data_IF_549492331764
#
_entry.id   IF_549492331764
#
_cell.length_a   1.000
_cell.length_b   1.000
_cell.length_c   1.000
_cell.angle_alpha   90.00
_cell.angle_beta   90.00
_cell.angle_gamma   90.00
#
_symmetry.space_group_name_H-M   'P 1'
#
loop_
_entity.id
_entity.type
_entity.pdbx_description
1 polymer ?
#
# COMPACT_ATOMS: atom_id res chain seq x y z
N UNK A 1 -1.95 -2.74 10.07
CA UNK A 1 -0.83 -2.09 11.37
C UNK A 1 -0.24 -2.91 11.36
N UNK A 2 1.09 -3.49 11.74
CA UNK A 2 2.05 -4.21 12.87
C UNK A 2 2.65 -4.43 13.79
N UNK A 3 2.68 -4.77 14.55
CA UNK A 3 3.14 -4.41 15.74
C UNK A 3 4.42 -5.73 16.41
N UNK A 4 5.32 -4.81 17.08
CA UNK A 4 6.54 -5.77 17.94
C UNK A 4 5.57 -6.27 19.31
N UNK A 5 5.65 -7.01 19.74
CA UNK A 5 5.09 -7.95 20.61
C UNK A 5 6.48 -8.62 21.64
N UNK A 6 5.83 -8.39 22.90
CA UNK A 6 7.24 -8.78 23.58
C UNK A 6 8.10 -7.67 24.37
N UNK A 7 8.99 -8.28 24.78
CA UNK A 7 9.65 -7.37 25.72
C UNK A 7 11.72 -6.85 25.04
N UNK A 8 11.42 -7.87 24.10
CA UNK A 8 12.56 -7.43 23.16
C UNK A 8 12.87 -6.40 22.10
N UNK A 9 13.71 -6.30 21.14
CA UNK A 9 14.33 -5.17 20.25
C UNK A 9 14.06 -5.77 18.76
N UNK A 10 12.96 -5.12 17.99
CA UNK A 10 13.02 -5.23 16.80
C UNK A 10 14.58 -5.95 16.33
N UNK A 11 14.29 -7.05 15.55
CA UNK A 11 15.68 -7.97 14.75
C UNK A 11 15.95 -6.89 13.53
N UNK A 12 16.99 -6.63 13.19
CA UNK A 12 17.66 -6.26 11.49
C UNK A 12 16.69 -6.93 10.52
N UNK A 13 16.11 -7.75 11.09
CA UNK A 13 15.27 -7.99 9.80
C UNK A 13 13.98 -7.59 9.68
N UNK A 14 13.17 -7.75 10.96
CA UNK A 14 11.92 -7.08 11.27
C UNK A 14 11.69 -5.52 10.47
N UNK A 15 12.78 -4.63 11.24
CA UNK A 15 13.39 -3.27 10.75
C UNK A 15 13.33 -3.13 9.41
N UNK A 16 13.75 -4.13 9.04
CA UNK A 16 13.87 -4.04 7.00
C UNK A 16 13.09 -4.39 6.59
N UNK A 17 12.25 -5.55 6.81
CA UNK A 17 11.13 -5.52 6.52
C UNK A 17 10.02 -4.74 6.62
N UNK A 18 9.82 -4.71 7.72
CA UNK A 18 8.31 -3.22 8.27
C UNK A 18 8.84 -1.57 7.10
N UNK A 19 10.38 -1.57 7.59
CA UNK A 19 10.70 -0.23 6.35
C UNK A 19 10.23 -0.42 5.10
N UNK A 20 10.44 -1.49 4.47
CA UNK A 20 9.85 -1.41 3.07
C UNK A 20 8.17 -1.25 3.13
N UNK A 21 7.53 -2.07 4.05
CA UNK A 21 6.58 -2.04 3.90
C UNK A 21 5.58 -0.56 4.12
N UNK A 22 6.17 -0.07 4.74
CA UNK A 22 5.90 1.56 5.34
C UNK A 22 6.26 2.74 3.92
N UNK A 23 7.38 2.26 3.54
CA UNK A 23 7.81 2.88 2.14
C UNK A 23 6.67 3.20 0.96
N UNK A 24 6.40 1.75 1.15
CA UNK A 24 5.40 1.40 -0.13
C UNK A 24 4.04 2.14 0.46
N UNK A 25 3.22 1.91 1.49
CA UNK A 25 2.78 2.70 1.74
C UNK A 25 2.61 4.21 1.41
N UNK A 26 3.43 4.36 1.95
CA UNK A 26 3.74 6.16 2.25
C UNK A 26 4.14 6.69 0.52
N UNK A 27 4.63 6.42 -0.23
CA UNK A 27 4.71 6.63 -1.33
C UNK A 27 4.11 6.47 -2.32
N UNK A 28 3.14 5.07 -2.45
CA UNK A 28 1.97 5.24 -3.13
C UNK A 28 0.62 5.83 -2.46
N UNK A 29 1.13 6.55 -1.71
CA UNK A 29 -0.04 7.36 -1.00
C UNK A 29 -0.09 8.83 -2.07
N UNK A 30 1.39 9.15 -2.05
CA UNK A 30 1.60 10.80 -2.78
C UNK A 30 1.72 10.55 -3.62
N UNK A 31 1.22 9.24 -4.58
CA UNK A 31 0.90 9.29 -6.12
C UNK A 31 -0.96 9.86 -6.04
N UNK A 32 -1.59 9.35 -5.17
CA UNK A 32 -3.10 9.85 -5.36
C UNK A 32 -2.96 11.28 -5.93
N UNK A 33 -3.91 11.39 -6.95
CA UNK A 33 -4.42 12.93 -7.07
C UNK A 33 -5.54 12.55 -8.10
N UNK A 34 -6.01 13.50 -7.90
CA UNK A 34 -7.24 13.80 -9.16
C UNK A 34 -6.88 13.35 -10.24
N UNK A 35 -7.75 12.74 -11.46
CA UNK A 35 -7.15 12.78 -12.83
C UNK A 35 -5.73 11.88 -13.02
N UNK A 36 -5.68 11.54 -12.24
CA UNK A 36 -4.55 10.58 -12.62
C UNK A 36 -5.23 9.09 -13.08
N UNK A 37 -5.05 8.35 -13.87
CA UNK A 37 -5.81 7.36 -14.62
C UNK A 37 -5.28 6.02 -13.11
N UNK A 38 -5.86 4.84 -13.27
CA UNK A 38 -5.65 3.83 -12.86
C UNK A 38 -4.18 3.08 -13.16
N UNK A 39 -4.24 2.82 -14.76
CA UNK A 39 -3.36 2.29 -14.93
C UNK A 39 -1.86 3.26 -14.97
N UNK A 40 -1.58 4.31 -15.01
CA UNK A 40 -0.79 5.72 -14.66
C UNK A 40 -0.49 5.18 -13.18
N UNK A 41 -1.33 4.64 -11.93
CA UNK A 41 -1.36 4.81 -10.60
C UNK A 41 -0.73 3.40 -10.07
N UNK A 42 -0.84 2.35 -10.90
CA UNK A 42 -0.26 1.24 -11.20
C UNK A 42 1.20 1.13 -11.52
N UNK A 43 1.66 1.85 -12.52
CA UNK A 43 2.50 1.98 -13.16
C UNK A 43 3.32 2.98 -12.64
N UNK A 44 3.65 3.93 -11.85
CA UNK A 44 4.12 4.69 -11.17
C UNK A 44 4.51 4.47 -9.76
N UNK A 45 3.40 3.29 -8.66
CA UNK A 45 3.45 2.98 -7.36
C UNK A 45 4.97 2.92 -7.38
N UNK A 46 4.77 2.48 -6.13
CA UNK A 46 6.56 1.44 -5.14
C UNK A 46 5.94 -0.04 -5.26
N UNK A 47 6.33 -0.82 -6.10
CA UNK A 47 6.84 -2.26 -5.98
C UNK A 47 8.28 -2.80 -5.53
N UNK A 48 7.87 -4.04 -5.07
CA UNK A 48 9.38 -4.81 -4.82
C UNK A 48 9.04 -5.95 -5.49
N UNK A 49 10.42 -6.38 -5.99
CA UNK A 49 10.38 -7.23 -6.91
C UNK A 49 9.60 -8.74 -6.81
N UNK A 50 8.99 -9.33 -7.18
CA UNK A 50 7.43 -10.16 -6.99
C UNK A 50 8.51 -11.98 -7.04
N UNK A 51 9.37 -12.20 -7.68
CA UNK A 51 10.19 -12.76 -7.10
C UNK A 51 11.17 -12.96 -5.90
N UNK A 52 11.72 -11.81 -5.74
CA UNK A 52 12.52 -11.56 -3.92
C UNK A 52 10.81 -11.71 -2.81
N UNK A 53 9.68 -10.99 -3.21
CA UNK A 53 9.18 -10.81 -2.38
C UNK A 53 7.62 -11.01 -2.40
N UNK A 54 7.03 -11.59 -1.37
CA UNK A 54 5.88 -11.93 -1.78
C UNK A 54 5.01 -10.40 -1.52
N UNK A 55 3.85 -10.57 -1.76
CA UNK A 55 3.02 -8.73 -1.95
C UNK A 55 1.75 -9.80 -1.55
N UNK A 56 0.70 -7.77 -1.23
CA UNK A 56 -0.52 -8.06 -1.63
C UNK A 56 -1.62 -8.45 -2.77
N UNK A 57 -2.45 -8.48 -2.27
CA UNK A 57 -3.27 -8.80 -3.79
C UNK A 57 -3.55 -7.83 -4.84
N UNK A 58 -3.16 -6.38 -4.45
CA UNK A 58 -3.52 -4.94 -4.94
C UNK A 58 -2.68 -4.51 -4.59
N UNK A 59 -2.01 -3.06 -5.26
CA UNK A 59 -1.57 -1.59 -4.69
C UNK A 59 -2.68 -0.99 -4.34
N UNK A 60 -4.08 -0.83 -4.16
CA UNK A 60 -5.36 0.28 -4.20
C UNK A 60 -6.43 -0.87 -4.37
N UNK A 61 -7.08 -0.55 -3.57
CA UNK A 61 -8.52 -0.57 -3.86
C UNK A 61 -9.47 0.70 -3.20
N UNK A 62 -10.59 0.74 -3.42
CA UNK A 62 -11.66 1.64 -3.60
C UNK A 62 -12.73 1.12 -1.90
N UNK A 63 -12.88 1.87 -0.88
CA UNK A 63 -13.66 1.56 0.41
C UNK A 63 -14.92 2.54 0.35
N UNK A 64 -15.64 2.07 0.64
CA UNK A 64 -17.23 2.70 1.15
C UNK A 64 -17.90 2.05 2.19
N UNK A 65 -18.77 1.18 2.03
CA UNK A 65 -19.44 -0.41 2.71
C UNK A 65 -18.78 -1.16 3.41
N UNK A 66 -17.88 -1.63 2.05
CA UNK A 66 -17.29 -2.64 2.01
C UNK A 66 -15.76 -2.57 1.61
N UNK A 67 -14.92 -3.56 0.85
CA UNK A 67 -14.34 -3.69 0.03
C UNK A 67 -15.11 -2.64 -1.65
N UNK A 68 -14.98 -1.82 -2.05
CA UNK A 68 -15.28 -1.68 -3.49
C UNK A 68 -14.75 -0.80 -4.29
N UNK A 69 -15.65 -1.07 -5.59
CA UNK A 69 -14.41 -0.46 -6.91
C UNK A 69 -13.80 0.89 -7.05
N UNK A 70 -12.45 0.76 -6.81
CA UNK A 70 -11.94 0.07 -7.99
C UNK A 70 -10.79 -0.60 -7.22
N UNK A 71 -10.38 -2.23 -8.05
CA UNK A 71 -9.44 -3.08 -7.66
C UNK A 71 -8.25 -2.10 -8.71
N UNK A 72 -7.08 -1.76 -8.15
CA UNK A 72 -5.77 -1.15 -8.70
C UNK A 72 -4.67 -2.60 -8.86
N UNK A 73 -4.33 -2.86 -9.23
CA UNK A 73 -3.06 -4.31 -9.64
C UNK A 73 -2.11 -3.88 -9.28
N UNK A 74 -1.22 -4.69 -9.30
CA UNK A 74 0.40 -4.22 -9.24
C UNK A 74 0.76 -4.26 -11.14
N UNK A 75 1.92 -3.89 -11.29
CA UNK A 75 2.22 -4.15 -13.00
C UNK A 75 2.22 -4.93 -13.56
N UNK A 76 2.66 -6.12 -12.99
CA UNK A 76 2.86 -7.88 -13.47
C UNK A 76 1.49 -8.30 -13.75
N UNK A 77 0.29 -7.53 -13.03
CA UNK A 77 -0.74 -8.45 -12.75
C UNK A 77 -2.22 -7.61 -13.71
N UNK A 78 -1.57 -6.55 -14.20
CA UNK A 78 -2.24 -5.63 -15.13
C UNK A 78 -1.84 -5.70 -16.59
N UNK A 79 -3.42 -6.38 -17.38
CA UNK A 79 -4.06 -7.00 -17.96
C UNK A 79 -5.08 -6.50 -18.91
N UNK A 80 -5.66 -7.17 -20.21
CA UNK A 80 -6.97 -6.52 -20.72
C UNK A 80 -8.34 -6.95 -19.92
N UNK A 81 -8.21 -7.58 -18.88
CA UNK A 81 -9.26 -7.45 -17.42
C UNK A 81 -9.37 -6.68 -16.88
N UNK A 82 -8.06 -5.54 -16.31
CA UNK A 82 -7.88 -4.59 -15.95
C UNK A 82 -9.00 -3.19 -16.04
N UNK A 83 -9.54 -3.03 -14.85
CA UNK A 83 -10.52 -1.79 -14.91
C UNK A 83 -9.59 -0.71 -14.79
N UNK A 84 -10.20 0.14 -16.48
CA UNK A 84 -10.03 1.20 -16.90
C UNK A 84 -10.57 2.66 -15.94
N UNK A 85 -9.99 3.37 -15.93
CA UNK A 85 -10.80 4.61 -14.64
C UNK A 85 -9.72 5.64 -14.39
N UNK A 86 -10.36 6.81 -13.88
CA UNK A 86 -9.55 8.50 -13.77
C UNK A 86 -10.05 8.17 -12.14
N UNK A 87 -8.71 8.16 -10.87
CA UNK A 87 -9.11 8.99 -9.99
C UNK A 87 -10.15 10.23 -9.54
N UNK A 88 -11.09 10.37 -9.14
CA UNK A 88 -11.87 11.66 -8.42
C UNK A 88 -11.84 11.99 -7.39
N UNK A 89 -12.13 13.38 -7.11
CA UNK A 89 -12.52 13.94 -6.04
C UNK A 89 -13.54 13.15 -5.69
N UNK A 90 -13.77 13.06 -3.96
CA UNK A 90 -15.01 12.42 -3.29
C UNK A 90 -14.44 10.88 -3.00
N UNK A 91 -14.01 10.24 -4.27
CA UNK A 91 -13.44 8.93 -3.80
C UNK A 91 -12.54 8.05 -2.54
N UNK A 92 -12.42 7.05 -2.15
CA UNK A 92 -11.57 6.86 -0.98
C UNK A 92 -11.24 5.27 -1.51
N UNK A 93 -9.25 5.43 -0.95
CA UNK A 93 -8.98 4.08 -1.00
C UNK A 93 -8.21 3.58 -0.37
N UNK A 94 -7.98 2.60 0.29
CA UNK A 94 -7.25 2.18 1.00
C UNK A 94 -5.57 1.94 -0.40
N UNK A 95 -4.70 2.17 0.95
CA UNK A 95 -3.75 1.83 0.46
C UNK A 95 -2.91 0.67 0.87
N UNK A 96 -2.22 -0.05 0.26
CA UNK A 96 -2.08 -1.69 0.66
C UNK A 96 -0.66 -2.06 0.59
N UNK A 97 -0.12 -2.96 1.40
CA UNK A 97 0.93 -3.02 1.18
C UNK A 97 1.31 -4.57 2.23
N UNK A 98 2.05 -5.36 2.14
CA UNK A 98 2.17 -6.45 2.48
C UNK A 98 3.55 -7.03 2.02
N UNK A 99 4.61 -6.70 2.45
CA UNK A 99 6.09 -7.35 2.53
C UNK A 99 6.19 -8.25 3.07
N UNK A 100 6.82 -9.47 2.32
CA UNK A 100 7.65 -10.53 3.49
C UNK A 100 8.57 -11.48 1.99
N UNK A 101 9.65 -11.77 2.82
CA UNK A 101 10.13 -12.75 1.85
C UNK A 101 10.21 -13.90 1.15
N UNK A 102 10.54 -14.34 0.69
CA UNK A 102 10.22 -15.63 -0.23
C UNK A 102 10.58 -16.35 0.53
N UNK A 103 12.07 -16.68 0.61
CA UNK A 103 13.11 -17.41 1.47
C UNK A 103 12.85 -17.52 3.01
N UNK A 104 11.57 -17.00 3.61
CA UNK A 104 11.44 -16.79 4.87
C UNK A 104 11.61 -15.44 5.89
N UNK A 105 11.38 -15.57 6.82
CA UNK A 105 11.53 -14.79 8.38
C UNK A 105 9.86 -13.81 8.25
N UNK A 106 10.10 -12.75 8.69
CA UNK A 106 9.10 -11.51 9.15
C UNK A 106 7.96 -11.53 7.72
N UNK A 107 7.19 -11.33 7.60
CA UNK A 107 6.15 -10.66 7.00
C UNK A 107 5.16 -9.11 7.69
N UNK A 108 4.90 -7.99 6.70
CA UNK A 108 4.65 -6.92 7.58
C UNK A 108 3.02 -6.97 6.45
N UNK A 109 1.81 -6.54 7.23
CA UNK A 109 1.21 -5.99 6.47
C UNK A 109 0.57 -4.10 6.94
N UNK A 110 0.73 -3.34 5.95
CA UNK A 110 0.65 -2.07 6.22
C UNK A 110 -0.96 -1.70 5.27
N UNK A 111 -1.53 -0.54 5.82
CA UNK A 111 -2.50 0.07 5.16
C UNK A 111 -2.82 1.34 5.88
N UNK A 112 -3.49 2.40 4.83
CA UNK A 112 -4.42 3.36 5.44
C UNK A 112 -5.28 3.55 4.18
N UNK A 113 -6.65 4.15 4.54
CA UNK A 113 -6.96 4.90 4.02
C UNK A 113 -7.21 6.44 3.61
N UNK A 114 -7.30 6.43 2.55
CA UNK A 114 -7.04 8.07 1.70
C UNK A 114 -7.96 8.25 0.95
N UNK A 115 -8.74 9.80 1.40
CA UNK A 115 -9.42 10.38 0.83
C UNK A 115 -8.98 11.46 -0.46
N UNK A 116 -9.57 11.18 -1.67
CA UNK A 116 -8.55 12.09 -2.90
C UNK A 116 -9.89 13.25 -2.59
N UNK A 117 -9.19 14.44 -2.63
CA UNK A 117 -9.96 15.57 -2.54
C UNK A 117 -9.96 16.59 -3.93
N UNK A 118 -10.11 17.77 -4.01
CA UNK A 118 -10.05 18.48 -5.59
C UNK A 118 -8.83 19.00 -5.67
N UNK A 119 -7.82 18.83 -5.22
CA UNK A 119 -6.26 19.10 -5.32
C UNK A 119 -5.29 17.99 -4.72
N UNK A 120 -5.61 16.90 -4.19
CA UNK A 120 -4.74 15.90 -3.86
C UNK A 120 -5.41 14.85 -3.25
N UNK A 121 -5.02 14.91 -2.14
CA UNK A 121 -5.21 13.16 -0.86
C UNK A 121 -5.59 14.06 0.21
N UNK A 122 -6.00 13.63 0.86
CA UNK A 122 -6.19 13.52 2.43
C UNK A 122 -6.00 12.34 3.34
N UNK A 123 -5.18 12.00 4.28
CA UNK A 123 -5.04 10.39 5.04
C UNK A 123 -5.71 10.65 5.98
N UNK A 124 -6.50 9.63 6.19
CA UNK A 124 -7.63 9.62 7.45
C UNK A 124 -7.77 8.81 8.01
N UNK A 125 -6.68 7.80 7.94
CA UNK A 125 -6.62 7.11 9.19
C UNK A 125 -4.81 7.57 9.88
N UNK A 126 -5.38 7.87 11.55
CA UNK A 126 -4.95 8.51 12.13
C UNK A 126 -3.89 7.47 13.37
N UNK A 127 -3.74 6.24 12.83
CA UNK A 127 -3.37 5.45 14.06
C UNK A 127 -2.01 4.90 14.05
N UNK A 128 -1.24 5.33 14.89
CA UNK A 128 0.76 5.50 14.42
C UNK A 128 1.51 4.48 13.86
N UNK A 129 2.11 4.47 13.20
CA UNK A 129 3.36 3.50 13.43
C UNK A 129 3.85 2.82 14.06
N UNK A 130 4.15 2.03 14.27
CA UNK A 130 5.43 1.10 15.13
C UNK A 130 6.71 1.93 14.77
N UNK A 131 7.11 2.42 15.73
CA UNK A 131 8.58 3.36 15.31
C UNK A 131 9.72 2.80 15.55
N UNK A 132 9.65 1.28 16.34
CA UNK A 132 10.24 1.16 17.14
C UNK A 132 10.89 -0.44 15.84
N UNK A 133 9.93 -0.63 15.10
CA UNK A 133 9.83 -1.45 13.50
C UNK A 133 10.85 -0.32 12.79
N UNK A 134 10.58 0.98 12.61
CA UNK A 134 11.16 1.64 11.55
C UNK A 134 12.89 1.31 11.71
N UNK A 135 13.68 1.67 10.75
CA UNK A 135 15.26 1.58 10.33
C UNK A 135 15.39 3.39 10.78
#
# INVERSE_FOLDING_TARGET
RCWLCGDEKASPAQKDIYTKAYEQVRQNIERLSPGITFKELSFSSKEYLRNEFRHYSLLYHGIGLCDEYPAIPFTWEWNENSFDGTVKPGMVFCVESYVGRRDGGPGVKLEEQVLITETGHELLTNYSFESDLLL
#
